data_IF_829358146890
#
_entry.id   IF_829358146890
#
_cell.length_a   1.000
_cell.length_b   1.000
_cell.length_c   1.000
_cell.angle_alpha   90.00
_cell.angle_beta   90.00
_cell.angle_gamma   90.00
#
_symmetry.space_group_name_H-M   'P 1'
#
loop_
_entity.id
_entity.type
_entity.pdbx_description
1 polymer ?
#
# COMPACT_ATOMS: atom_id res chain seq x y z
N UNK A 1 -9.71 -14.97 3.06
CA UNK A 1 -8.90 -14.59 2.26
C UNK A 1 -7.50 -13.32 2.50
N UNK A 2 -8.20 -12.19 3.39
CA UNK A 2 -6.89 -11.31 3.48
C UNK A 2 -5.16 -12.06 4.11
N UNK A 3 -5.64 -13.12 5.02
CA UNK A 3 -4.22 -13.78 5.66
C UNK A 3 -3.81 -14.44 5.06
N UNK A 4 -4.59 -15.31 4.22
CA UNK A 4 -4.20 -16.08 3.04
C UNK A 4 -3.07 -15.34 1.75
N UNK A 5 -4.03 -14.60 1.70
CA UNK A 5 -3.17 -13.54 0.09
C UNK A 5 -1.89 -12.89 0.72
N UNK A 6 -1.73 -12.33 2.59
CA UNK A 6 -0.47 -12.06 2.57
C UNK A 6 0.81 -12.57 2.73
N UNK A 7 0.29 -14.20 3.54
CA UNK A 7 1.19 -15.00 3.68
C UNK A 7 1.52 -15.65 1.95
N UNK A 8 1.00 -15.82 0.80
CA UNK A 8 0.96 -15.76 -0.91
C UNK A 8 2.20 -15.09 -1.05
N UNK A 9 2.00 -13.47 -0.74
CA UNK A 9 2.82 -12.62 -1.12
C UNK A 9 4.37 -12.92 -0.45
N UNK A 10 4.54 -13.60 0.66
CA UNK A 10 5.60 -13.87 1.68
C UNK A 10 6.27 -14.61 1.20
N UNK A 11 5.47 -16.01 0.83
CA UNK A 11 5.66 -17.69 0.63
C UNK A 11 5.16 -17.75 -0.35
N UNK A 12 6.26 -18.89 -1.05
CA UNK A 12 5.43 -19.13 -2.51
C UNK A 12 4.40 -20.50 -2.11
N UNK A 13 4.56 -21.12 -1.61
CA UNK A 13 3.63 -22.36 -0.97
C UNK A 13 3.14 -22.18 0.46
N UNK A 14 2.17 -21.74 0.22
CA UNK A 14 1.23 -21.65 1.82
C UNK A 14 0.00 -22.90 2.07
N UNK A 15 0.21 -22.69 3.44
CA UNK A 15 -1.15 -23.90 4.00
C UNK A 15 -2.40 -22.67 3.40
N UNK A 16 -3.24 -23.80 2.86
CA UNK A 16 -4.68 -23.43 3.03
C UNK A 16 -5.16 -23.54 4.22
N UNK A 17 -5.62 -23.15 5.69
CA UNK A 17 -7.07 -23.11 5.88
C UNK A 17 -8.33 -22.65 5.59
N UNK A 18 -9.15 -23.90 6.20
CA UNK A 18 -10.80 -23.33 5.84
C UNK A 18 -11.65 -23.81 6.71
N UNK A 19 -12.56 -23.63 6.44
CA UNK A 19 -13.64 -24.92 7.76
C UNK A 19 -13.93 -26.31 7.89
N UNK A 20 -13.23 -26.65 6.75
CA UNK A 20 -13.49 -28.24 6.78
C UNK A 20 -12.28 -28.69 7.03
N UNK A 21 -10.92 -28.41 7.38
CA UNK A 21 -9.56 -28.55 7.77
C UNK A 21 -9.36 -27.75 8.92
N UNK A 22 -9.91 -26.55 9.98
CA UNK A 22 -9.58 -26.61 11.00
C UNK A 22 -10.19 -27.48 12.17
N UNK A 23 -10.02 -28.59 12.10
CA UNK A 23 -10.83 -29.78 13.25
C UNK A 23 -8.90 -30.20 13.73
N UNK A 24 -9.12 -29.93 14.64
CA UNK A 24 -7.67 -30.56 15.12
C UNK A 24 -6.75 -31.75 14.92
N UNK A 25 -7.56 -32.75 14.13
CA UNK A 25 -6.77 -33.83 13.76
C UNK A 25 -6.37 -33.83 11.79
N UNK A 26 -7.30 -32.92 11.82
CA UNK A 26 -7.26 -32.54 9.95
C UNK A 26 -5.79 -31.56 10.21
N UNK A 27 -6.09 -30.66 10.81
CA UNK A 27 -4.99 -29.28 10.64
C UNK A 27 -3.27 -29.72 10.94
N UNK A 28 -2.90 -31.31 11.46
CA UNK A 28 -1.79 -31.74 11.81
C UNK A 28 -1.35 -32.60 10.79
N UNK A 29 -2.38 -32.61 9.63
CA UNK A 29 -2.20 -33.42 7.92
C UNK A 29 -1.97 -32.51 6.97
N UNK A 30 -2.52 -30.62 7.41
CA UNK A 30 -2.27 -30.16 6.05
C UNK A 30 -0.79 -29.47 5.85
N UNK A 31 -1.02 -29.59 4.49
CA UNK A 31 0.63 -29.05 3.86
C UNK A 31 0.63 -28.42 2.68
N UNK A 32 1.78 -27.67 2.98
CA UNK A 32 1.85 -26.07 2.19
C UNK A 32 2.10 -26.49 0.22
N UNK A 33 2.10 -28.48 0.53
CA UNK A 33 2.00 -29.15 -1.08
C UNK A 33 0.67 -29.36 -1.82
N UNK A 34 -0.08 -29.35 -0.76
CA UNK A 34 -1.66 -30.26 -0.95
C UNK A 34 -1.99 -29.03 -2.69
N UNK A 35 -2.04 -28.21 -2.38
CA UNK A 35 -2.55 -27.65 -3.73
C UNK A 35 -1.38 -26.63 -4.38
N UNK A 36 -1.76 -26.60 -5.73
CA UNK A 36 -0.49 -26.42 -6.93
C UNK A 36 -0.62 -24.45 -6.57
N UNK A 37 0.80 -23.77 -7.20
CA UNK A 37 0.22 -22.42 -7.14
C UNK A 37 -0.90 -21.52 -7.93
N UNK A 38 -1.59 -22.17 -8.70
CA UNK A 38 -2.41 -21.43 -9.07
C UNK A 38 -3.88 -21.74 -8.42
N UNK A 39 -3.83 -23.39 -7.79
CA UNK A 39 -5.01 -23.22 -7.17
C UNK A 39 -5.10 -22.35 -5.82
N UNK A 40 -3.99 -22.41 -5.13
CA UNK A 40 -3.42 -21.71 -3.82
C UNK A 40 -4.12 -20.26 -3.99
N UNK A 41 -4.00 -19.30 -5.56
CA UNK A 41 -4.18 -18.46 -6.14
C UNK A 41 -6.07 -18.36 -5.95
N UNK A 42 -6.37 -19.29 -6.70
CA UNK A 42 -7.54 -19.53 -7.08
C UNK A 42 -8.59 -19.71 -5.75
N UNK A 43 -8.10 -20.56 -4.47
CA UNK A 43 -8.86 -20.31 -3.46
C UNK A 43 -8.97 -19.54 -2.51
N UNK A 44 -7.40 -18.26 -2.78
CA UNK A 44 -7.99 -16.96 -2.38
C UNK A 44 -8.93 -16.14 -3.21
N UNK A 45 -9.39 -16.22 -4.13
CA UNK A 45 -9.73 -15.31 -5.07
C UNK A 45 -11.43 -16.16 -4.87
N UNK A 46 -11.42 -17.72 -4.59
CA UNK A 46 -12.88 -17.78 -4.40
C UNK A 46 -13.11 -17.46 -2.48
N UNK A 47 -12.38 -17.13 -1.82
CA UNK A 47 -12.80 -16.27 -0.46
C UNK A 47 -13.13 -15.14 -0.71
N UNK A 48 -12.20 -14.39 -1.48
CA UNK A 48 -13.16 -12.71 -1.94
C UNK A 48 -14.04 -13.03 -2.44
N UNK A 49 -14.66 -13.76 -3.56
CA UNK A 49 -15.67 -14.01 -4.58
C UNK A 49 -17.21 -14.36 -3.67
N UNK A 50 -16.61 -14.76 -2.49
CA UNK A 50 -17.98 -15.07 -1.69
C UNK A 50 -18.08 -14.10 -0.95
N UNK A 51 -16.79 -13.11 -0.59
CA UNK A 51 -17.17 -11.44 -0.09
C UNK A 51 -17.70 -11.09 -0.77
N UNK A 52 -17.93 -10.73 -2.28
CA UNK A 52 -17.79 -9.89 -3.13
C UNK A 52 -19.16 -10.01 -3.56
N UNK A 53 -19.96 -11.68 -3.29
CA UNK A 53 -21.30 -12.12 -3.28
C UNK A 53 -22.32 -11.50 -2.14
N UNK A 54 -21.99 -11.34 -0.90
CA UNK A 54 -22.27 -11.49 0.09
C UNK A 54 -22.43 -10.05 1.09
N UNK A 55 -21.55 -9.56 0.95
CA UNK A 55 -21.15 -8.02 1.58
C UNK A 55 -22.29 -7.04 0.60
N UNK A 56 -22.68 -6.04 1.61
CA UNK A 56 -23.53 -4.83 1.26
C UNK A 56 -22.42 -3.63 0.35
N UNK A 57 -23.04 -3.30 -0.67
CA UNK A 57 -22.84 -2.25 -1.68
C UNK A 57 -22.19 -1.01 -0.51
N UNK A 58 -22.48 -0.59 0.72
CA UNK A 58 -22.09 0.01 1.54
C UNK A 58 -21.91 -0.18 2.75
N UNK A 59 -21.54 0.09 3.75
CA UNK A 59 -21.66 -0.44 5.17
C UNK A 59 -21.88 0.95 5.68
N UNK A 60 -22.69 0.59 6.72
CA UNK A 60 -23.10 1.67 7.85
C UNK A 60 -21.69 1.88 8.77
N UNK A 61 -21.34 1.25 9.31
CA UNK A 61 -19.75 1.50 9.86
C UNK A 61 -18.89 1.48 8.95
N UNK A 62 -18.58 2.63 9.23
CA UNK A 62 -16.53 2.84 8.20
C UNK A 62 -15.83 1.54 8.86
N UNK A 63 -14.59 1.37 8.00
CA UNK A 63 -14.14 0.35 8.07
C UNK A 63 -14.46 -0.82 8.08
N UNK A 64 -15.18 -1.34 8.32
CA UNK A 64 -15.63 -2.91 7.10
C UNK A 64 -15.66 -2.87 6.66
N UNK A 65 -15.40 -3.74 5.88
CA UNK A 65 -15.21 -4.30 4.54
C UNK A 65 -16.39 -4.16 3.54
N UNK A 66 -16.57 -3.45 2.44
CA UNK A 66 -18.09 -3.70 1.63
C UNK A 66 -17.76 -4.26 0.50
N UNK A 67 -18.87 -4.49 -0.56
CA UNK A 67 -18.57 -5.30 -1.69
C UNK A 67 -17.33 -4.69 -3.08
N UNK A 68 -17.14 -3.43 -2.55
CA UNK A 68 -16.05 -2.65 -3.43
C UNK A 68 -14.67 -2.95 -3.02
N UNK A 69 -14.58 -3.22 -1.21
CA UNK A 69 -13.39 -3.96 -0.70
C UNK A 69 -12.98 -5.55 -1.78
N UNK A 70 -13.55 -6.10 -1.40
CA UNK A 70 -13.84 -7.75 -2.06
C UNK A 70 -13.89 -7.39 -3.22
N UNK A 71 -13.83 -6.79 -4.16
CA UNK A 71 -13.64 -6.89 -5.39
C UNK A 71 -12.41 -5.95 -5.93
N UNK A 72 -11.70 -4.64 -5.06
CA UNK A 72 -10.39 -4.72 -5.04
C UNK A 72 -9.57 -5.91 -4.61
N UNK A 73 -9.72 -6.48 -3.92
CA UNK A 73 -9.20 -7.81 -3.42
C UNK A 73 -9.30 -8.88 -4.86
N UNK A 74 -10.14 -9.07 -5.38
CA UNK A 74 -10.69 -9.87 -6.36
C UNK A 74 -9.54 -9.42 -7.50
N UNK A 75 -9.56 -8.86 -7.59
CA UNK A 75 -8.97 -7.83 -9.38
C UNK A 75 -7.62 -8.02 -8.69
N UNK A 76 -6.86 -7.89 -7.14
CA UNK A 76 -5.66 -7.99 -6.66
C UNK A 76 -5.07 -9.55 -6.84
N UNK A 77 -5.94 -10.51 -6.68
CA UNK A 77 -5.48 -11.64 -6.47
C UNK A 77 -5.50 -12.07 -7.91
N UNK A 78 -6.68 -11.44 -9.08
CA UNK A 78 -6.36 -11.69 -9.91
C UNK A 78 -5.54 -11.24 -11.21
N UNK A 79 -4.93 -10.20 -10.75
CA UNK A 79 -3.57 -9.82 -11.12
C UNK A 79 -1.94 -10.49 -10.83
N UNK A 80 -2.19 -11.08 -9.41
CA UNK A 80 -1.12 -11.84 -9.39
C UNK A 80 -0.80 -12.95 -9.91
N UNK A 81 -2.23 -13.71 -9.98
CA UNK A 81 -2.61 -15.07 -10.70
C UNK A 81 -2.34 -15.17 -12.10
N UNK A 82 -2.46 -13.52 -12.79
CA UNK A 82 -2.25 -13.92 -14.18
C UNK A 82 -0.78 -13.85 -14.45
N UNK A 83 0.05 -13.45 -13.33
CA UNK A 83 1.87 -13.27 -13.85
C UNK A 83 2.12 -14.71 -13.91
N UNK A 84 2.16 -15.89 -14.62
CA UNK A 84 2.51 -16.96 -14.20
C UNK A 84 3.69 -16.79 -14.05
N UNK A 85 4.69 -18.11 -12.92
CA UNK A 85 5.99 -17.91 -12.62
C UNK A 85 6.23 -19.44 -12.40
N UNK A 86 7.88 -19.46 -12.89
CA UNK A 86 8.27 -20.74 -12.48
C UNK A 86 8.62 -20.87 -10.93
N UNK A 87 8.67 -22.41 -10.40
CA UNK A 87 8.45 -22.43 -9.22
C UNK A 87 10.05 -21.99 -8.19
N UNK A 88 11.22 -22.69 -9.78
CA UNK A 88 12.21 -22.91 -9.50
C UNK A 88 12.76 -21.13 -8.75
N UNK A 89 12.60 -20.54 -9.76
CA UNK A 89 13.53 -19.12 -9.56
C UNK A 89 12.48 -17.69 -10.19
N UNK A 90 11.13 -17.97 -9.75
CA UNK A 90 10.29 -17.09 -10.37
C UNK A 90 10.37 -16.18 -11.59
N UNK A 91 11.24 -16.90 -12.81
CA UNK A 91 11.14 -16.46 -14.26
C UNK A 91 9.68 -16.34 -14.52
N UNK A 92 9.37 -15.43 -14.80
CA UNK A 92 7.57 -15.30 -15.55
C UNK A 92 7.53 -15.85 -17.17
N UNK A 93 6.99 -17.38 -17.09
CA UNK A 93 6.81 -18.05 -18.10
C UNK A 93 5.28 -17.35 -19.28
N UNK A 94 4.65 -16.87 -18.42
CA UNK A 94 3.57 -16.13 -19.54
C UNK A 94 2.61 -15.48 -18.37
N UNK A 95 1.41 -15.36 -19.27
CA UNK A 95 0.56 -13.97 -18.66
C UNK A 95 -1.10 -14.53 -19.44
N UNK A 96 -1.53 -14.75 -17.98
CA UNK A 96 -2.98 -15.15 -18.32
C UNK A 96 -4.12 -14.45 -18.63
N UNK A 97 -4.61 -14.11 -20.00
CA UNK A 97 -5.24 -13.20 -20.51
C UNK A 97 -7.00 -13.74 -19.63
N UNK A 98 -7.46 -14.28 -19.74
CA UNK A 98 -8.52 -14.98 -18.49
C UNK A 98 -8.24 -14.39 -17.54
N UNK A 99 -7.62 -14.58 -16.50
CA UNK A 99 -7.32 -13.75 -15.53
C UNK A 99 -7.34 -12.15 -15.59
N UNK A 100 -6.68 -11.53 -16.53
CA UNK A 100 -6.58 -10.17 -16.71
C UNK A 100 -8.30 -9.44 -16.33
N UNK A 101 -8.80 -10.44 -17.55
CA UNK A 101 -10.29 -9.81 -17.61
C UNK A 101 -11.19 -10.48 -16.27
N UNK A 102 -10.54 -10.94 -15.18
CA UNK A 102 -11.38 -11.00 -14.14
C UNK A 102 -10.56 -9.24 -13.20
N UNK A 103 -9.57 -9.17 -13.99
CA UNK A 103 -8.85 -8.21 -13.08
C UNK A 103 -9.63 -6.73 -13.85
N UNK A 104 -10.47 -6.75 -15.19
CA UNK A 104 -10.55 -5.77 -15.58
C UNK A 104 -12.49 -5.44 -15.30
N UNK A 105 -12.89 -6.91 -14.89
CA UNK A 105 -14.42 -6.78 -14.46
C UNK A 105 -14.43 -6.45 -12.93
N UNK A 106 -13.46 -7.08 -12.29
CA UNK A 106 -13.78 -6.39 -10.90
C UNK A 106 -13.18 -4.95 -10.12
N UNK A 107 -12.22 -4.37 -11.18
CA UNK A 107 -11.99 -3.04 -11.36
C UNK A 107 -12.85 -2.19 -12.00
N UNK A 108 -14.51 -2.23 -12.42
CA UNK A 108 -15.10 -1.83 -12.99
C UNK A 108 -15.74 -0.41 -11.97
N UNK A 109 -14.90 0.56 -12.85
CA UNK A 109 -16.11 1.91 -12.12
C UNK A 109 -17.06 2.11 -10.88
N UNK A 110 -18.00 1.26 -11.76
CA UNK A 110 -19.30 1.52 -11.33
C UNK A 110 -19.54 1.04 -9.84
N UNK A 111 -18.86 -0.14 -9.77
CA UNK A 111 -18.65 -1.03 -8.69
C UNK A 111 -17.41 -0.29 -7.38
N UNK A 112 -16.72 0.48 -7.77
CA UNK A 112 -16.10 1.84 -6.99
C UNK A 112 -16.87 3.19 -6.71
N UNK A 113 -18.05 3.44 -7.48
CA UNK A 113 -18.80 4.69 -7.52
C UNK A 113 -19.97 4.40 -6.61
N UNK A 114 -20.57 3.20 -6.87
CA UNK A 114 -21.57 2.57 -5.64
C UNK A 114 -21.22 3.15 -4.25
N UNK A 115 -19.73 2.29 -4.00
CA UNK A 115 -18.98 2.03 -2.64
C UNK A 115 -18.29 4.06 -2.31
N UNK A 116 -18.59 4.69 -3.17
CA UNK A 116 -18.37 5.69 -2.90
C UNK A 116 -16.81 6.77 -3.10
N UNK A 117 -16.20 5.38 -3.66
CA UNK A 117 -14.48 5.59 -3.99
C UNK A 117 -14.20 6.53 -4.58
N UNK A 118 -13.48 7.26 -4.54
CA UNK A 118 -12.26 8.57 -5.52
C UNK A 118 -11.28 8.39 -4.92
N UNK A 119 -10.20 9.47 -5.82
CA UNK A 119 -9.02 9.77 -5.30
C UNK A 119 -9.47 10.94 -4.24
N UNK A 120 -8.42 11.56 -3.24
CA UNK A 120 -8.54 12.31 -2.62
C UNK A 120 -7.95 13.24 -3.50
N UNK A 121 -8.12 14.73 -3.08
CA UNK A 121 -7.66 16.12 -3.81
C UNK A 121 -6.57 16.00 -3.57
N UNK A 122 -5.79 16.06 -2.44
CA UNK A 122 -4.38 15.62 -2.18
C UNK A 122 -3.93 14.60 -2.11
N UNK A 123 -2.67 13.98 -3.03
CA UNK A 123 -2.06 12.66 -2.21
C UNK A 123 -1.94 12.56 -0.75
N UNK A 124 -1.21 14.07 0.15
CA UNK A 124 -1.00 13.52 1.40
C UNK A 124 -2.08 13.47 2.29
N UNK A 125 -3.46 13.37 2.01
CA UNK A 125 -4.82 13.29 2.85
C UNK A 125 -4.88 11.69 2.99
N UNK A 126 -4.60 11.02 2.17
CA UNK A 126 -4.13 9.18 2.42
C UNK A 126 -3.35 9.00 3.95
N UNK A 127 -2.74 9.61 4.12
CA UNK A 127 -1.49 9.30 5.29
C UNK A 127 -1.35 10.75 6.97
N UNK A 128 -3.09 11.19 6.36
CA UNK A 128 -3.14 11.67 8.06
C UNK A 128 -4.43 11.76 8.77
N UNK A 129 -4.07 11.69 10.19
CA UNK A 129 -5.17 11.25 10.81
C UNK A 129 -6.64 11.86 10.49
N UNK A 130 -6.31 13.06 10.71
CA UNK A 130 -8.00 13.48 9.84
C UNK A 130 -8.86 13.31 9.03
N UNK A 131 -8.13 12.78 7.95
CA UNK A 131 -8.74 12.00 6.79
C UNK A 131 -8.84 10.38 6.55
N UNK A 132 -9.14 9.72 7.71
CA UNK A 132 -9.14 8.20 7.62
C UNK A 132 -10.46 8.00 7.64
N UNK A 133 -10.52 6.66 6.40
CA UNK A 133 -11.72 6.53 6.09
C UNK A 133 -12.19 7.35 4.61
N UNK A 134 -11.43 7.96 4.31
CA UNK A 134 -11.78 9.06 3.25
C UNK A 134 -12.12 8.32 1.81
N UNK A 135 -12.44 9.18 0.61
CA UNK A 135 -12.75 8.83 -0.71
C UNK A 135 -11.77 7.46 -1.12
N UNK A 136 -10.45 8.04 -0.72
CA UNK A 136 -9.76 6.83 -1.63
C UNK A 136 -9.53 5.57 -0.86
N UNK A 137 -10.09 5.61 0.46
CA UNK A 137 -9.80 4.31 1.08
C UNK A 137 -11.00 3.25 0.97
N UNK A 138 -10.25 2.35 -0.02
CA UNK A 138 -11.14 1.31 -0.35
C UNK A 138 -11.32 0.33 0.45
N UNK A 139 -10.32 0.13 1.44
CA UNK A 139 -10.15 -1.13 2.59
C UNK A 139 -9.09 -0.29 3.96
N UNK A 140 -9.27 -0.28 4.86
CA UNK A 140 -8.24 -0.20 5.70
C UNK A 140 -8.64 -1.04 7.16
N UNK A 141 -7.28 -1.41 7.87
CA UNK A 141 -6.87 -1.83 8.91
C UNK A 141 -7.55 -0.87 10.23
N UNK A 142 -8.65 -0.84 10.93
CA UNK A 142 -9.10 0.21 12.05
C UNK A 142 -8.10 -0.36 13.04
N UNK A 143 -7.45 1.29 13.42
CA UNK A 143 -6.90 1.19 14.82
C UNK A 143 -8.01 2.28 15.62
N UNK A 144 -7.71 2.36 17.02
CA UNK A 144 -8.38 3.48 17.92
C UNK A 144 -7.15 3.64 19.09
N UNK A 145 -7.61 4.92 19.99
CA UNK A 145 -6.90 5.14 20.61
C UNK A 145 -8.30 6.13 21.50
N UNK A 146 -8.30 5.64 22.75
CA UNK A 146 -8.59 6.47 24.04
C UNK A 146 -10.17 5.73 24.24
N UNK A 147 -10.47 4.60 23.34
CA UNK A 147 -11.83 3.71 23.12
C UNK A 147 -12.50 2.93 24.41
N UNK A 148 -12.14 3.67 25.66
CA UNK A 148 -12.42 2.70 26.83
C UNK A 148 -11.59 1.47 27.23
N UNK A 149 -10.47 0.86 26.13
CA UNK A 149 -9.91 -0.28 26.83
C UNK A 149 -8.30 0.43 27.33
N UNK A 150 -7.88 -0.57 27.67
CA UNK A 150 -6.28 0.23 28.88
C UNK A 150 -5.23 0.49 27.43
N UNK A 151 -5.22 0.01 26.58
CA UNK A 151 -4.25 0.39 25.39
C UNK A 151 -4.78 0.77 24.18
N UNK A 152 -5.91 0.70 24.02
CA UNK A 152 -6.92 1.02 22.47
C UNK A 152 -6.20 -0.42 21.74
N UNK A 153 -6.71 0.06 20.44
CA UNK A 153 -5.79 -0.91 19.55
C UNK A 153 -5.32 -0.36 18.81
N UNK A 154 -3.86 -0.34 18.70
CA UNK A 154 -3.26 0.68 18.10
C UNK A 154 -2.02 0.26 16.69
N UNK A 155 -1.89 1.00 16.41
CA UNK A 155 -0.64 0.34 15.20
C UNK A 155 0.72 0.24 15.95
N UNK A 156 1.04 -0.54 16.01
CA UNK A 156 2.21 -1.32 16.75
C UNK A 156 3.58 -1.00 16.13
N UNK A 157 3.05 -1.26 14.88
CA UNK A 157 4.21 -1.42 13.23
C UNK A 157 4.57 0.34 13.24
N UNK A 158 4.17 0.93 13.49
CA UNK A 158 4.56 2.46 13.26
C UNK A 158 6.14 2.92 14.02
N UNK A 159 6.24 2.27 15.02
CA UNK A 159 6.75 2.36 16.04
C UNK A 159 8.27 2.09 15.37
N UNK A 160 8.34 1.11 15.10
CA UNK A 160 9.41 0.34 14.39
C UNK A 160 9.71 1.82 12.97
N UNK A 161 9.34 2.39 12.17
CA UNK A 161 9.47 3.47 11.32
C UNK A 161 9.86 5.11 11.80
N UNK A 162 9.47 4.92 13.26
CA UNK A 162 9.77 6.12 13.88
C UNK A 162 11.36 6.78 13.74
N UNK A 163 11.77 7.79 13.67
CA UNK A 163 12.53 8.46 14.16
C UNK A 163 13.68 8.00 15.53
N UNK A 164 14.78 8.09 15.81
CA UNK A 164 14.85 7.42 16.61
C UNK A 164 14.71 8.47 17.71
N UNK A 165 15.32 10.26 17.53
CA UNK A 165 14.64 11.06 18.57
C UNK A 165 13.15 11.29 19.18
N UNK A 166 12.07 10.97 18.36
CA UNK A 166 10.79 10.97 18.34
C UNK A 166 10.36 9.16 18.94
N UNK A 167 10.88 7.98 19.56
CA UNK A 167 10.46 7.60 20.31
C UNK A 167 11.41 6.25 20.43
N UNK A 168 11.71 5.58 18.62
CA UNK A 168 12.62 4.18 18.50
C UNK A 168 12.41 4.04 17.06
N UNK A 169 13.32 3.11 16.61
CA UNK A 169 13.91 2.45 16.32
C UNK A 169 14.36 2.63 14.88
N UNK A 170 13.78 3.67 13.98
CA UNK A 170 13.98 4.30 12.99
C UNK A 170 14.50 3.10 11.41
N UNK A 171 13.69 2.14 11.99
CA UNK A 171 13.30 0.69 10.60
C UNK A 171 13.15 1.02 9.35
N UNK A 172 13.02 0.64 8.31
CA UNK A 172 12.88 0.57 7.13
C UNK A 172 13.04 2.13 6.86
N UNK A 173 14.29 2.16 7.04
CA UNK A 173 14.63 3.81 6.10
C UNK A 173 14.87 4.03 5.01
N UNK A 174 14.22 5.02 4.05
CA UNK A 174 14.27 5.43 2.88
C UNK A 174 15.67 5.09 2.33
N UNK A 175 15.84 4.48 1.52
CA UNK A 175 17.42 4.40 0.58
C UNK A 175 17.54 5.63 -0.41
N UNK A 176 18.97 5.78 -0.48
CA UNK A 176 19.13 6.90 -1.72
C UNK A 176 18.20 6.43 -2.97
N UNK A 177 18.78 5.08 -3.16
CA UNK A 177 17.92 4.90 -4.57
C UNK A 177 16.64 4.89 -4.34
N UNK A 178 15.84 4.94 -3.46
CA UNK A 178 14.67 5.39 -3.61
C UNK A 178 14.41 7.09 -3.70
N UNK A 179 15.01 7.63 -3.17
CA UNK A 179 14.89 9.11 -3.70
C UNK A 179 15.17 9.25 -4.75
N UNK A 180 16.48 8.76 -5.65
CA UNK A 180 16.47 8.70 -6.95
C UNK A 180 15.67 8.74 -7.68
N UNK A 181 14.94 7.50 -7.51
CA UNK A 181 13.83 6.78 -8.47
C UNK A 181 12.67 7.85 -8.34
N UNK A 182 12.42 8.73 -7.88
CA UNK A 182 11.84 10.14 -7.38
C UNK A 182 12.03 11.31 -8.90
N UNK A 183 13.09 11.12 -9.19
CA UNK A 183 13.63 12.05 -10.45
C UNK A 183 12.73 11.79 -11.51
N UNK A 184 12.49 13.39 -11.56
CA UNK A 184 12.02 13.54 -13.35
C UNK A 184 13.02 14.70 -14.07
N UNK A 185 12.23 14.54 -15.12
CA UNK A 185 12.49 15.70 -16.32
C UNK A 185 12.10 16.50 -15.88
N UNK A 186 12.39 17.89 -16.74
CA UNK A 186 11.93 19.29 -16.69
C UNK A 186 10.51 19.15 -17.08
N UNK A 187 9.80 17.96 -17.75
CA UNK A 187 8.55 17.58 -18.19
C UNK A 187 7.32 17.04 -17.14
N UNK A 188 8.11 16.54 -15.81
CA UNK A 188 7.93 15.50 -15.24
C UNK A 188 7.77 14.12 -15.16
N UNK A 189 8.31 13.65 -16.11
CA UNK A 189 8.67 12.21 -17.12
C UNK A 189 9.66 11.59 -15.96
N UNK A 190 9.59 10.41 -15.92
CA UNK A 190 10.17 9.36 -14.99
C UNK A 190 12.00 9.52 -15.52
N UNK A 191 12.78 9.24 -14.93
CA UNK A 191 14.17 8.95 -15.76
C UNK A 191 14.26 7.56 -15.60
N UNK A 192 13.58 6.76 -16.00
CA UNK A 192 14.06 5.53 -15.77
C UNK A 192 15.18 4.51 -16.39
N UNK A 193 16.19 5.24 -16.84
CA UNK A 193 17.49 5.07 -17.22
C UNK A 193 18.49 5.65 -16.24
N UNK A 194 18.21 6.42 -16.42
CA UNK A 194 19.49 7.60 -15.34
C UNK A 194 19.30 8.02 -14.13
N UNK A 195 17.78 7.80 -13.56
CA UNK A 195 18.12 8.36 -11.98
C UNK A 195 18.56 7.82 -11.18
N UNK A 196 19.54 6.95 -11.16
CA UNK A 196 20.68 6.31 -10.35
C UNK A 196 22.24 7.03 -10.41
N UNK A 197 22.24 7.53 -11.35
CA UNK A 197 23.42 8.18 -12.31
C UNK A 197 24.04 8.95 -11.24
N UNK A 198 23.39 10.08 -10.51
CA UNK A 198 24.02 10.85 -9.77
C UNK A 198 22.70 11.08 -8.53
N UNK A 199 23.42 11.55 -7.23
CA UNK A 199 22.22 11.71 -6.22
C UNK A 199 21.17 12.88 -6.67
N UNK A 200 20.13 12.33 -5.99
CA UNK A 200 18.97 13.92 -5.62
C UNK A 200 19.51 14.77 -4.78
N UNK A 201 19.72 16.16 -5.50
CA UNK A 201 20.29 17.60 -5.08
C UNK A 201 18.68 18.35 -5.14
N UNK A 202 18.66 18.69 -3.75
CA UNK A 202 16.88 19.42 -3.62
C UNK A 202 17.32 21.01 -4.66
N UNK A 203 18.45 21.52 -5.11
CA UNK A 203 18.56 22.75 -5.07
C UNK A 203 18.06 22.77 -6.62
N UNK A 204 18.54 21.48 -7.49
CA UNK A 204 18.65 21.68 -8.68
C UNK A 204 17.71 20.44 -9.70
N UNK A 205 17.10 19.72 -8.83
CA UNK A 205 16.85 18.33 -9.91
C UNK A 205 14.89 18.44 -9.95
N UNK A 206 14.66 18.11 -10.97
CA UNK A 206 13.30 17.85 -10.29
C UNK A 206 12.52 16.59 -9.63
N UNK A 207 11.73 16.68 -9.38
CA UNK A 207 11.14 15.26 -8.65
C UNK A 207 9.79 15.07 -8.37
N UNK A 208 9.29 14.50 -8.54
CA UNK A 208 7.97 13.76 -8.62
C UNK A 208 7.82 14.02 -7.03
N UNK A 209 6.30 15.28 -6.60
CA UNK A 209 6.28 16.12 -4.85
C UNK A 209 5.60 14.49 -4.35
N UNK A 210 5.28 13.25 -4.81
CA UNK A 210 5.04 12.17 -3.83
C UNK A 210 6.54 11.91 -2.87
N UNK A 211 7.90 12.48 -3.11
CA UNK A 211 8.68 12.34 -2.63
C UNK A 211 8.94 12.58 -1.00
N UNK A 212 7.95 13.69 -1.20
CA UNK A 212 7.87 14.54 0.22
C UNK A 212 7.02 14.35 1.00
N UNK A 213 5.80 13.52 0.76
CA UNK A 213 4.97 12.59 1.11
C UNK A 213 5.25 11.45 2.10
N UNK A 214 6.65 11.01 1.35
CA UNK A 214 6.94 9.25 1.24
C UNK A 214 8.47 9.54 2.82
N UNK A 215 9.21 10.18 1.89
CA UNK A 215 10.57 10.79 2.35
C UNK A 215 10.80 12.01 3.91
N UNK A 216 11.27 11.90 4.37
CA UNK A 216 11.53 13.05 5.44
C UNK A 216 13.04 12.97 5.18
N UNK A 217 13.13 14.15 4.77
CA UNK A 217 14.60 14.67 4.34
C UNK A 217 15.29 16.15 5.37
N UNK A 218 16.40 15.56 5.27
CA UNK A 218 16.93 16.84 6.40
C UNK A 218 16.63 18.13 5.95
N UNK A 219 16.82 19.39 6.65
CA UNK A 219 15.96 20.79 6.18
C UNK A 219 14.34 20.82 6.22
N UNK A 220 13.85 19.58 6.29
CA UNK A 220 12.48 19.82 6.08
C UNK A 220 11.88 19.32 7.17
N UNK A 221 10.50 19.72 7.69
CA UNK A 221 9.75 19.63 8.56
C UNK A 221 9.22 17.89 8.27
N UNK A 222 9.34 17.68 9.65
CA UNK A 222 8.94 15.90 9.96
C UNK A 222 7.42 16.18 10.03
N UNK A 223 6.25 15.17 9.21
CA UNK A 223 4.98 15.04 9.12
C UNK A 223 4.35 16.32 9.09
N UNK A 224 4.89 17.38 8.11
CA UNK A 224 4.62 18.93 8.04
C UNK A 224 4.71 20.05 9.25
N UNK A 225 5.17 19.15 10.49
CA UNK A 225 5.36 19.93 11.59
C UNK A 225 6.26 20.96 11.43
N UNK A 226 6.30 22.13 11.21
CA UNK A 226 7.43 23.45 11.77
C UNK A 226 8.42 23.25 13.18
N UNK A 227 7.61 22.79 14.50
CA UNK A 227 8.69 22.57 15.23
C UNK A 227 9.13 21.12 15.32
N UNK A 228 9.81 20.92 14.34
CA UNK A 228 10.16 19.37 14.42
C UNK A 228 11.11 19.16 12.62
N UNK A 229 12.02 19.84 12.90
CA UNK A 229 12.94 19.84 11.69
C UNK A 229 14.07 18.76 11.69
N UNK A 230 13.66 18.03 10.55
CA UNK A 230 14.67 17.09 10.48
C UNK A 230 16.17 17.28 10.49
N UNK A 231 17.19 16.80 10.69
CA UNK A 231 18.82 17.45 11.08
C UNK A 231 19.23 16.06 10.82
N UNK A 232 20.79 16.72 10.30
CA UNK A 232 21.62 15.66 9.56
C UNK A 232 22.27 14.96 10.65
N UNK A 233 22.17 13.80 12.06
CA UNK A 233 22.23 14.30 13.14
C UNK A 233 22.34 12.63 13.51
N UNK A 234 22.58 11.74 14.31
CA UNK A 234 22.54 10.46 15.14
C UNK A 234 21.31 10.79 16.09
N UNK A 235 20.68 11.81 16.36
CA UNK A 235 19.25 11.85 17.29
C UNK A 235 18.23 12.01 16.15
N UNK A 236 18.64 11.86 15.19
CA UNK A 236 17.57 11.72 13.74
C UNK A 236 17.24 10.22 13.31
N UNK A 237 18.59 10.09 12.90
CA UNK A 237 19.31 8.95 11.63
C UNK A 237 19.88 7.93 12.58
N UNK A 238 19.38 6.90 13.15
CA UNK A 238 19.83 5.53 13.74
C UNK A 238 21.18 5.08 12.82
N UNK A 239 22.18 5.28 12.78
CA UNK A 239 23.39 4.77 12.31
C UNK A 239 23.79 5.40 10.50
N UNK A 240 23.64 6.74 10.82
CA UNK A 240 23.65 7.29 9.93
C UNK A 240 24.71 7.19 8.69
N UNK A 241 25.98 6.75 8.84
CA UNK A 241 26.99 6.61 8.47
C UNK A 241 26.79 5.15 7.83
N UNK A 242 26.18 4.60 7.88
CA UNK A 242 25.28 3.01 7.32
C UNK A 242 24.12 3.25 6.30
N UNK A 243 23.01 3.99 7.04
CA UNK A 243 21.67 3.75 6.56
C UNK A 243 21.72 5.39 6.06
N UNK A 244 22.03 6.22 5.96
CA UNK A 244 21.94 7.58 5.57
C UNK A 244 20.99 8.46 6.22
N UNK A 245 20.54 9.38 5.88
CA UNK A 245 19.87 10.53 7.10
C UNK A 245 18.13 10.56 6.84
N UNK A 246 17.89 9.93 5.97
CA UNK A 246 16.75 9.97 5.40
C UNK A 246 15.95 9.19 6.32
N UNK A 247 14.13 9.70 6.58
CA UNK A 247 13.47 9.11 7.58
C UNK A 247 11.87 8.78 7.10
N UNK A 248 11.20 7.87 7.36
CA UNK A 248 9.88 7.53 7.26
C UNK A 248 9.26 8.49 7.13
N UNK A 249 8.33 9.11 6.25
CA UNK A 249 7.04 9.57 6.75
C UNK A 249 5.84 9.13 6.76
N UNK A 250 5.78 7.85 5.82
CA UNK A 250 4.12 6.95 5.63
C UNK A 250 4.14 6.02 6.55
N UNK A 251 2.48 6.06 6.97
CA UNK A 251 2.52 5.31 8.57
C UNK A 251 3.31 5.89 9.59
N UNK A 252 3.89 7.08 9.89
CA UNK A 252 4.21 8.11 10.62
C UNK A 252 3.11 8.95 10.83
N UNK A 253 2.81 9.89 11.98
CA UNK A 253 2.35 10.73 12.31
C UNK A 253 2.68 11.99 12.71
N UNK A 254 2.35 13.22 12.91
CA UNK A 254 3.03 14.37 13.88
C UNK A 254 2.95 14.16 15.02
N UNK A 255 4.20 14.61 15.55
CA UNK A 255 4.51 13.87 17.00
C UNK A 255 3.84 14.68 18.08
N UNK A 256 2.72 15.38 17.72
CA UNK A 256 2.16 16.57 18.78
C UNK A 256 0.57 15.65 18.31
N UNK A 257 0.29 15.15 17.63
CA UNK A 257 -1.19 14.07 17.23
C UNK A 257 -1.99 13.56 18.33
N UNK A 258 -2.97 13.82 18.38
CA UNK A 258 -3.98 13.19 19.80
C UNK A 258 -3.92 12.13 19.69
N UNK A 259 -3.43 11.36 17.95
CA UNK A 259 -3.71 9.71 17.79
C UNK A 259 -2.65 9.51 18.51
N UNK A 260 -1.40 9.71 18.59
CA UNK A 260 -0.52 8.90 19.00
C UNK A 260 -0.14 8.84 20.55
N UNK A 261 -0.05 7.25 20.86
CA UNK A 261 0.97 6.99 22.39
C UNK A 261 2.35 7.29 22.33
N UNK A 262 2.42 8.29 23.20
CA UNK A 262 4.14 8.46 23.34
C UNK A 262 4.66 7.23 24.83
N UNK A 263 5.72 6.94 24.61
CA UNK A 263 6.15 5.93 25.53
C UNK A 263 7.53 4.87 24.93
N UNK A 264 8.17 3.71 25.38
CA UNK A 264 9.33 3.81 25.13
C UNK A 264 9.10 3.17 23.32
N UNK A 265 7.88 2.47 23.28
CA UNK A 265 7.71 2.58 21.25
C UNK A 265 6.43 3.17 21.30
N UNK A 266 6.53 4.24 20.31
CA UNK A 266 5.12 4.96 20.12
C UNK A 266 4.06 4.42 19.44
N UNK A 267 3.18 4.16 19.38
CA UNK A 267 2.24 3.75 18.49
C UNK A 267 0.97 4.85 18.07
N UNK A 268 0.25 4.38 16.99
CA UNK A 268 -0.91 5.17 16.80
C UNK A 268 -2.04 4.49 16.41
N UNK A 269 -3.67 5.68 16.41
CA UNK A 269 -4.71 5.07 16.29
C UNK A 269 -4.24 5.15 14.43
N UNK A 270 -3.58 5.60 13.53
CA UNK A 270 -3.69 5.76 12.55
C UNK A 270 -3.76 4.85 11.63
N UNK A 271 -4.92 4.81 11.01
CA UNK A 271 -5.49 3.14 10.00
C UNK A 271 -4.17 3.35 9.17
N UNK A 272 -4.32 1.96 8.68
CA UNK A 272 -3.71 0.91 8.05
C UNK A 272 -4.60 0.41 6.71
N UNK A 273 -4.12 1.85 5.43
CA UNK A 273 -4.92 1.75 4.40
C UNK A 273 -4.40 -0.09 3.81
N UNK A 274 -5.10 -0.77 3.44
CA UNK A 274 -4.65 -2.00 2.54
C UNK A 274 -4.89 -1.92 0.66
N UNK A 275 -6.03 -1.25 0.54
CA UNK A 275 -6.24 -0.70 -1.13
C UNK A 275 -6.98 0.49 -0.68
N UNK A 276 -6.64 1.42 -1.66
CA UNK A 276 -6.77 2.84 -2.58
C UNK A 276 -7.34 2.18 -3.11
N UNK A 277 -7.58 3.53 -3.52
CA UNK A 277 -8.56 3.80 -4.91
C UNK A 277 -7.57 3.99 -6.32
N UNK A 278 -6.42 4.79 -5.63
CA UNK A 278 -5.45 4.60 -7.20
C UNK A 278 -5.20 3.07 -7.42
N UNK A 279 -4.66 2.36 -6.00
CA UNK A 279 -4.75 0.83 -6.69
C UNK A 279 -5.47 -0.01 -7.64
N UNK A 280 -6.36 0.63 -6.80
CA UNK A 280 -8.07 -0.35 -8.02
C UNK A 280 -7.42 0.48 -10.01
N UNK A 281 -7.47 1.60 -9.71
CA UNK A 281 -7.08 2.31 -11.21
C UNK A 281 -6.03 2.12 -12.09
N UNK A 282 -4.99 1.71 -11.11
CA UNK A 282 -3.58 1.27 -11.57
C UNK A 282 -3.96 -0.46 -12.03
N UNK A 283 -4.07 -1.39 -11.50
CA UNK A 283 -4.32 -2.60 -11.90
C UNK A 283 -5.15 -2.72 -12.81
N UNK A 284 -6.55 -1.80 -12.86
CA UNK A 284 -6.81 -2.14 -14.73
C UNK A 284 -6.11 -1.33 -15.85
N UNK A 285 -5.39 -0.15 -15.28
CA UNK A 285 -4.61 0.19 -16.20
C UNK A 285 -3.55 -0.91 -16.95
N UNK A 286 -2.87 -1.66 -15.95
CA UNK A 286 -1.88 -2.50 -16.22
C UNK A 286 -2.88 -4.22 -17.15
N UNK A 287 -3.90 -4.62 -16.51
CA UNK A 287 -4.47 -5.53 -17.30
C UNK A 287 -4.82 -5.04 -18.21
N UNK A 288 -5.38 -3.41 -18.96
CA UNK A 288 -5.73 -2.95 -20.22
C UNK A 288 -4.29 -2.97 -20.91
N UNK A 289 -3.17 -2.52 -20.52
CA UNK A 289 -1.94 -2.55 -21.13
C UNK A 289 -1.63 -3.76 -21.38
N UNK A 290 -1.82 -5.00 -21.15
CA UNK A 290 -1.21 -6.57 -20.83
C UNK A 290 -2.56 -7.37 -22.11
N UNK A 291 -3.70 -7.08 -21.90
CA UNK A 291 -4.56 -7.27 -22.93
C UNK A 291 -4.15 -6.97 -24.35
N UNK A 292 -3.62 -5.90 -24.36
CA UNK A 292 -3.43 -5.19 -25.66
C UNK A 292 -4.77 -5.64 -26.66
N UNK A 293 -6.05 -4.75 -26.07
CA UNK A 293 -7.28 -5.10 -27.34
C UNK A 293 -7.76 -4.04 -27.31
N UNK A 294 -6.75 -2.91 -27.81
CA UNK A 294 -7.25 -1.44 -28.44
C UNK A 294 -7.40 -0.67 -27.03
N UNK A 295 -7.64 -0.93 -25.81
CA UNK A 295 -8.26 -0.31 -24.61
C UNK A 295 -6.40 0.68 -24.27
N UNK A 296 -5.72 0.86 -24.89
CA UNK A 296 -4.38 1.30 -24.28
C UNK A 296 -4.42 2.51 -24.17
N UNK A 297 -5.20 3.70 -24.94
CA UNK A 297 -5.96 5.14 -24.09
C UNK A 297 -6.35 5.18 -23.27
N UNK A 298 -7.89 4.16 -22.57
CA UNK A 298 -8.41 3.98 -21.34
C UNK A 298 -7.13 3.92 -20.11
N UNK A 299 -6.18 3.13 -20.79
CA UNK A 299 -5.11 2.71 -19.77
C UNK A 299 -4.28 3.96 -19.43
N UNK A 300 -3.85 4.76 -20.10
CA UNK A 300 -3.19 5.82 -20.36
C UNK A 300 -3.89 6.92 -19.46
N UNK A 301 -5.10 7.12 -19.81
CA UNK A 301 -6.00 7.69 -19.39
C UNK A 301 -6.19 7.40 -17.54
N UNK A 302 -6.52 6.66 -16.97
CA UNK A 302 -6.09 6.14 -15.27
C UNK A 302 -4.76 6.45 -15.38
N UNK A 303 -3.79 6.05 -15.56
CA UNK A 303 -2.71 6.51 -15.14
C UNK A 303 -2.77 8.27 -14.98
N UNK A 304 -2.81 8.51 -16.24
CA UNK A 304 -2.36 10.10 -16.18
C UNK A 304 -3.52 10.66 -14.99
N UNK A 305 -4.52 10.20 -14.64
CA UNK A 305 -5.91 10.81 -13.63
C UNK A 305 -4.74 10.57 -11.91
N UNK A 306 -4.03 9.43 -11.85
CA UNK A 306 -3.29 9.12 -10.67
C UNK A 306 -2.48 10.57 -10.65
N UNK A 307 -1.57 10.33 -11.65
CA UNK A 307 -0.53 11.51 -11.84
C UNK A 307 -0.88 12.98 -11.57
N UNK A 308 -2.18 13.14 -12.59
CA UNK A 308 -2.51 14.30 -11.95
C UNK A 308 -2.99 14.75 -10.81
N UNK A 309 -3.59 14.28 -10.44
CA UNK A 309 -3.70 14.11 -8.50
C UNK A 309 -2.28 14.60 -7.69
N UNK A 310 -1.08 13.23 -8.17
CA UNK A 310 -0.36 13.57 -7.42
C UNK A 310 0.69 14.71 -7.73
N UNK A 311 0.28 15.40 -8.84
CA UNK A 311 1.23 16.46 -9.13
C UNK A 311 0.50 17.84 -9.10
N UNK A 312 -0.59 17.80 -8.40
CA UNK A 312 -1.36 18.91 -8.01
C UNK A 312 -1.48 19.00 -6.26
N UNK A 313 -0.38 18.11 -5.92
CA UNK A 313 -0.42 17.78 -3.91
C UNK A 313 0.06 18.96 -3.46
N UNK A 314 -0.08 19.50 -2.33
CA UNK A 314 0.83 20.53 -1.75
C UNK A 314 1.73 20.36 -0.83
N UNK A 315 3.22 20.56 -0.52
CA UNK A 315 3.58 20.43 0.89
C UNK A 315 2.85 21.07 1.62
#
# INVERSE_FOLDING_TARGET
>A
GHAHFMLKQLFKKIVIVNDENMEPDAYNELSNTTYTNDEQWQKIADDFQFAYDNLPEVQIEKGRPAQAAAAAYLAKTYLYKAYRQDGADNTLTGINEEDLKQVVKYTDPLIMAKGGYGLETDYSMNFLPQYENGAESVWAIQYSINDGTYNGNLNWGMGLTTPQILGCCDFHKPSQNLVNAFKTDSQGKPLFSTYDNENYEVATDNVDPRLFHTVGMPGFPYKYNEGYIIQKNDDWSRSKGLYGYYVSLKENVDPDCDCLKKGSYWASSLNHIVIRYADVLLMRAEALIQLNDGRITDAISLINEVRSRAAGSTM
#
